data_IF_286673644933
#
_entry.id   IF_286673644933
#
_cell.length_a   1.000
_cell.length_b   1.000
_cell.length_c   1.000
_cell.angle_alpha   90.00
_cell.angle_beta   90.00
_cell.angle_gamma   90.00
#
_symmetry.space_group_name_H-M   'P 1'
#
loop_
_entity.id
_entity.type
_entity.pdbx_description
1 polymer ?
#
# COMPACT_ATOMS: atom_id res chain seq x y z
N UNK A 1 -10.67 -11.44 -16.92
CA UNK A 1 -10.34 -10.33 -15.73
C UNK A 1 -9.33 -9.21 -16.26
N UNK A 2 -9.42 -7.98 -16.78
CA UNK A 2 -8.28 -6.83 -16.57
C UNK A 2 -8.65 -5.77 -15.71
N UNK A 3 -8.06 -6.03 -14.46
CA UNK A 3 -8.05 -4.87 -13.74
C UNK A 3 -6.72 -3.97 -14.53
N UNK A 4 -6.34 -2.75 -13.78
CA UNK A 4 -5.25 -1.60 -13.60
C UNK A 4 -3.98 -2.71 -13.19
N UNK A 5 -2.96 -2.68 -13.42
CA UNK A 5 -1.76 -2.84 -13.01
C UNK A 5 -0.54 -1.90 -13.01
N UNK A 6 0.02 -2.36 -11.70
CA UNK A 6 1.15 -1.69 -11.37
C UNK A 6 2.39 -2.11 -11.74
N UNK A 7 3.23 -1.39 -12.02
CA UNK A 7 4.47 -2.16 -12.54
C UNK A 7 5.42 -2.00 -10.99
N UNK A 8 6.02 -2.87 -10.49
CA UNK A 8 7.02 -3.64 -9.46
C UNK A 8 7.96 -3.76 -10.43
N UNK A 9 9.18 -3.36 -9.49
CA UNK A 9 10.60 -3.41 -10.03
C UNK A 9 11.23 -5.04 -9.21
N UNK A 10 11.94 -5.96 -9.93
CA UNK A 10 12.50 -7.36 -9.94
C UNK A 10 12.88 -7.78 -8.22
N UNK A 11 13.37 -6.62 -7.93
CA UNK A 11 14.16 -6.79 -6.12
C UNK A 11 13.11 -5.95 -5.17
N UNK A 12 11.97 -5.36 -5.42
CA UNK A 12 10.76 -5.43 -4.91
C UNK A 12 9.66 -6.40 -4.52
N UNK A 13 10.18 -7.07 -5.94
CA UNK A 13 9.07 -8.31 -6.42
C UNK A 13 9.25 -9.49 -5.35
N UNK A 14 10.72 -9.40 -5.71
CA UNK A 14 11.60 -10.42 -4.70
C UNK A 14 11.51 -10.61 -3.59
N UNK A 15 11.55 -9.52 -2.73
CA UNK A 15 11.18 -8.81 -1.46
C UNK A 15 9.47 -9.32 -0.70
N UNK A 16 8.78 -8.69 -1.78
CA UNK A 16 7.34 -9.33 -1.46
C UNK A 16 7.04 -10.97 -1.70
N UNK A 17 7.60 -11.79 -2.62
CA UNK A 17 7.29 -13.03 -2.14
C UNK A 17 8.07 -13.23 -1.13
N UNK A 18 9.20 -13.40 -0.91
CA UNK A 18 9.37 -13.70 0.26
C UNK A 18 8.82 -13.39 1.69
N UNK A 19 8.58 -12.42 1.58
CA UNK A 19 8.18 -11.70 3.11
C UNK A 19 6.38 -12.18 3.05
N UNK A 20 5.36 -12.46 1.88
CA UNK A 20 4.46 -12.78 1.83
C UNK A 20 4.40 -14.32 2.28
N UNK A 21 5.22 -15.16 1.94
CA UNK A 21 5.36 -16.70 2.48
C UNK A 21 5.53 -17.06 3.90
N UNK A 22 6.85 -15.66 4.27
CA UNK A 22 7.07 -15.76 5.83
C UNK A 22 5.58 -15.59 6.50
N UNK A 23 4.79 -14.26 5.94
CA UNK A 23 3.57 -14.07 6.60
C UNK A 23 2.36 -14.39 6.47
N UNK A 24 2.53 -15.84 6.00
CA UNK A 24 1.42 -16.64 6.02
C UNK A 24 0.57 -16.79 5.02
N UNK A 25 0.30 -15.45 3.78
CA UNK A 25 -0.52 -15.37 2.99
C UNK A 25 0.06 -16.75 1.51
N UNK A 26 -1.21 -16.42 1.29
CA UNK A 26 -1.85 -17.65 -0.23
C UNK A 26 -1.03 -16.91 -1.18
N UNK A 27 -0.86 -15.56 -1.38
CA UNK A 27 -0.65 -15.56 -2.56
C UNK A 27 0.43 -13.73 -2.21
N UNK A 28 1.59 -13.47 -3.05
CA UNK A 28 2.26 -12.11 -3.19
C UNK A 28 1.60 -11.14 -3.71
N UNK A 29 0.19 -11.55 -4.18
CA UNK A 29 -1.28 -10.28 -4.94
C UNK A 29 -1.54 -10.12 -3.61
N UNK A 30 -2.28 -11.23 -2.90
CA UNK A 30 -3.17 -10.91 -1.06
C UNK A 30 -2.41 -10.06 -0.51
N UNK A 31 -1.04 -10.68 -0.10
CA UNK A 31 -0.10 -9.44 0.49
C UNK A 31 -0.20 -8.09 0.10
N UNK A 32 -0.23 -7.86 -1.58
CA UNK A 32 0.49 -6.19 -1.60
C UNK A 32 -1.29 -5.59 -1.60
N UNK A 33 -2.31 -6.53 -2.10
CA UNK A 33 -3.55 -5.98 -1.40
C UNK A 33 -3.57 -5.28 0.06
N UNK A 34 -3.29 -6.31 0.80
CA UNK A 34 -3.78 -5.68 2.40
C UNK A 34 -3.15 -5.00 2.74
N UNK A 35 -1.67 -4.82 2.27
CA UNK A 35 -0.87 -3.55 2.69
C UNK A 35 -1.39 -2.62 2.24
N UNK A 36 -1.69 -2.50 0.40
CA UNK A 36 -2.64 -0.94 0.11
C UNK A 36 -3.44 -0.88 1.11
N UNK A 37 -4.68 -1.92 1.27
CA UNK A 37 -5.69 -1.09 2.07
C UNK A 37 -5.56 -1.08 3.33
N UNK A 38 -4.86 -1.43 3.82
CA UNK A 38 -3.94 -0.86 5.95
C UNK A 38 -3.43 0.29 5.18
N UNK A 39 -2.99 0.73 4.17
CA UNK A 39 -2.05 1.82 3.97
C UNK A 39 -3.38 2.83 3.63
N UNK A 40 -4.27 2.70 3.22
CA UNK A 40 -5.07 3.52 2.71
C UNK A 40 -6.00 4.32 3.95
N UNK A 41 -6.45 2.81 4.58
CA UNK A 41 -6.98 2.77 6.17
C UNK A 41 -6.48 4.05 6.67
N UNK A 42 -5.55 4.38 7.07
CA UNK A 42 -4.69 5.17 7.67
C UNK A 42 -4.85 6.91 7.19
N UNK A 43 -5.75 7.06 6.05
CA UNK A 43 -5.88 8.42 5.52
C UNK A 43 -7.25 8.31 5.94
N UNK A 44 -8.31 7.34 5.62
CA UNK A 44 -9.89 7.38 5.53
C UNK A 44 -10.10 6.85 7.48
N UNK A 45 -9.53 6.75 8.18
CA UNK A 45 -9.69 6.85 9.61
C UNK A 45 -9.05 8.08 10.10
N UNK A 46 -11.07 8.88 9.93
CA UNK A 46 -11.47 10.19 10.44
C UNK A 46 -11.99 11.07 9.90
N UNK A 47 -12.50 10.67 8.91
CA UNK A 47 -13.22 11.68 8.05
C UNK A 47 -12.62 12.84 7.83
N UNK A 48 -11.21 12.73 7.53
CA UNK A 48 -10.21 14.01 7.32
C UNK A 48 -10.80 14.51 6.12
N UNK A 49 -11.30 15.81 6.14
CA UNK A 49 -11.12 16.51 4.64
C UNK A 49 -10.25 16.48 3.98
N UNK A 50 -10.08 16.82 2.55
CA UNK A 50 -8.99 16.71 1.56
C UNK A 50 -7.96 17.30 1.72
N UNK A 51 -7.58 18.71 3.05
CA UNK A 51 -7.03 19.63 3.02
C UNK A 51 -6.08 19.08 4.36
N UNK A 52 -6.61 18.02 5.45
CA UNK A 52 -6.36 17.48 6.46
C UNK A 52 -5.48 16.16 6.34
N UNK A 53 -6.03 15.42 4.67
CA UNK A 53 -5.08 14.83 4.28
C UNK A 53 -3.82 15.20 3.49
N UNK A 54 -4.31 16.19 3.29
CA UNK A 54 -3.04 16.51 2.48
C UNK A 54 -1.95 17.57 3.56
N UNK A 55 -2.08 17.31 4.64
CA UNK A 55 -1.41 18.13 5.61
C UNK A 55 -0.56 16.45 6.60
N UNK A 56 -1.33 15.65 6.58
CA UNK A 56 -0.75 14.51 7.20
C UNK A 56 -0.06 13.98 6.23
N UNK A 57 -0.14 14.09 4.59
CA UNK A 57 0.93 13.87 3.64
C UNK A 57 2.08 14.51 3.46
N UNK A 58 1.93 15.92 3.86
CA UNK A 58 3.37 16.48 3.72
C UNK A 58 3.86 16.28 5.28
N UNK A 59 3.28 16.18 6.47
CA UNK A 59 3.89 15.69 7.65
C UNK A 59 4.92 14.34 7.77
N UNK A 60 4.45 13.62 6.96
CA UNK A 60 4.73 12.14 5.97
C UNK A 60 6.06 12.43 4.76
N UNK A 61 6.12 13.34 4.25
CA UNK A 61 7.06 13.96 3.41
C UNK A 61 6.38 12.90 2.24
N UNK A 62 5.77 12.74 1.73
CA UNK A 62 5.03 12.30 0.59
C UNK A 62 4.27 13.57 -0.27
N UNK A 63 4.38 14.40 0.25
CA UNK A 63 4.08 15.74 -0.66
C UNK A 63 4.66 17.01 -0.10
N UNK A 64 5.84 17.73 -0.91
CA UNK A 64 6.53 19.07 -0.86
C UNK A 64 5.68 19.94 -1.08
#
# INVERSE_FOLDING_TARGET
>A
MFGPSIKIDKALLAKIRKYAGIAGYASPEEFVRHVLEREIAKFEEGGASEDEIRKRMQGLGYIS
#
